data_IF_789051715478
#
_entry.id   IF_789051715478
#
_cell.length_a   1.000
_cell.length_b   1.000
_cell.length_c   1.000
_cell.angle_alpha   90.00
_cell.angle_beta   90.00
_cell.angle_gamma   90.00
#
_symmetry.space_group_name_H-M   'P 1'
#
loop_
_entity.id
_entity.type
_entity.pdbx_description
1 polymer ?
#
# COMPACT_ATOMS: atom_id res chain seq x y z
N UNK A 1 0.88 18.87 -39.70
CA UNK A 1 -0.18 17.86 -38.74
C UNK A 1 0.46 16.76 -38.72
N UNK A 2 1.70 15.94 -39.58
CA UNK A 2 1.56 14.37 -38.71
C UNK A 2 2.63 14.94 -37.69
N UNK A 3 3.58 15.94 -37.44
CA UNK A 3 3.86 16.29 -36.12
C UNK A 3 3.75 16.34 -35.08
N UNK A 4 2.53 16.53 -35.28
CA UNK A 4 1.76 16.68 -33.84
C UNK A 4 0.88 15.63 -32.84
N UNK A 5 0.71 14.55 -33.99
CA UNK A 5 0.39 13.44 -33.50
C UNK A 5 1.70 13.14 -32.71
N UNK A 6 2.52 12.80 -33.15
CA UNK A 6 3.68 11.88 -32.26
C UNK A 6 3.82 12.36 -30.71
N UNK A 7 3.85 14.07 -30.33
CA UNK A 7 4.11 14.55 -29.11
C UNK A 7 2.91 14.05 -28.26
N UNK A 8 1.65 13.91 -28.81
CA UNK A 8 0.62 13.16 -28.12
C UNK A 8 0.43 12.07 -27.28
N UNK A 9 1.11 11.13 -28.06
CA UNK A 9 1.80 9.81 -27.83
C UNK A 9 2.83 9.35 -26.71
N UNK A 10 3.78 10.36 -26.82
CA UNK A 10 4.63 10.55 -25.79
C UNK A 10 3.97 10.65 -24.72
N UNK A 11 2.90 11.52 -24.65
CA UNK A 11 2.35 11.97 -23.08
C UNK A 11 1.36 10.92 -22.57
N UNK A 12 1.05 9.92 -23.12
CA UNK A 12 0.48 8.96 -23.13
C UNK A 12 1.26 7.25 -22.00
N UNK A 13 2.23 7.40 -22.10
CA UNK A 13 3.34 7.11 -21.53
C UNK A 13 3.84 7.36 -20.13
N UNK A 14 3.61 8.40 -19.65
CA UNK A 14 3.45 9.16 -18.08
C UNK A 14 2.40 8.30 -17.08
N UNK A 15 2.55 7.05 -16.77
CA UNK A 15 1.76 6.39 -15.90
C UNK A 15 1.78 5.23 -15.32
N UNK A 16 2.86 4.93 -14.72
CA UNK A 16 3.03 3.75 -13.84
C UNK A 16 3.26 4.40 -12.51
N UNK A 17 2.79 5.59 -12.09
CA UNK A 17 3.23 6.05 -10.69
C UNK A 17 2.10 4.85 -9.58
N UNK A 18 3.00 4.71 -8.31
CA UNK A 18 2.11 3.81 -7.13
C UNK A 18 1.04 5.25 -6.77
N UNK A 19 -0.39 5.21 -7.19
CA UNK A 19 -0.98 6.25 -6.76
C UNK A 19 -1.47 6.74 -5.60
N UNK A 20 -1.09 5.38 -5.14
CA UNK A 20 -1.80 5.76 -3.76
C UNK A 20 -1.10 5.89 -2.55
N UNK A 21 0.70 5.89 -2.34
CA UNK A 21 1.44 5.73 -1.50
C UNK A 21 1.97 7.23 -1.41
N UNK A 22 1.83 6.90 0.04
CA UNK A 22 1.94 8.36 0.84
C UNK A 22 3.75 8.54 0.74
N UNK A 23 4.41 9.91 0.31
CA UNK A 23 5.63 9.66 0.21
C UNK A 23 6.29 9.93 1.32
N UNK A 24 7.25 9.66 2.10
CA UNK A 24 8.44 9.38 3.18
C UNK A 24 8.53 11.06 4.14
N UNK A 25 8.12 11.72 3.09
CA UNK A 25 8.81 13.49 3.32
C UNK A 25 6.92 14.76 3.21
N UNK A 26 6.19 13.31 2.98
CA UNK A 26 5.32 14.47 2.20
C UNK A 26 4.06 15.41 3.43
N UNK A 27 3.72 16.73 3.45
CA UNK A 27 3.29 17.33 3.80
C UNK A 27 1.77 16.38 4.28
N UNK A 28 1.06 16.45 5.15
CA UNK A 28 0.01 15.82 5.41
C UNK A 28 -1.07 16.70 4.39
N UNK A 29 -1.79 15.51 3.58
CA UNK A 29 -3.34 15.98 2.64
C UNK A 29 -4.17 15.72 3.40
N UNK A 30 -5.49 16.43 3.61
CA UNK A 30 -6.81 15.93 4.00
C UNK A 30 -7.16 15.15 3.37
N UNK A 31 -7.35 13.66 4.16
CA UNK A 31 -8.87 13.27 3.26
C UNK A 31 -9.97 13.25 2.28
N UNK A 32 -10.08 13.18 1.12
CA UNK A 32 -11.31 13.52 0.68
C UNK A 32 -12.77 12.37 1.41
N UNK A 33 -13.59 13.13 1.14
CA UNK A 33 -15.04 12.23 1.86
C UNK A 33 -15.06 10.90 1.62
N UNK A 34 -14.36 10.50 0.53
CA UNK A 34 -14.22 8.91 0.61
C UNK A 34 -13.06 8.19 0.33
N UNK A 35 -12.40 8.58 1.03
CA UNK A 35 -10.89 8.51 1.19
C UNK A 35 -10.65 8.07 2.73
N UNK A 36 -9.86 6.71 2.91
CA UNK A 36 -9.16 6.18 4.22
C UNK A 36 -7.48 6.36 4.09
N UNK A 37 -6.94 5.87 4.93
CA UNK A 37 -5.93 5.52 4.77
C UNK A 37 -5.94 4.06 4.96
N UNK A 38 -5.05 3.17 4.35
CA UNK A 38 -4.47 1.80 4.46
C UNK A 38 -3.37 1.37 4.93
N UNK A 39 -2.75 1.28 6.15
CA UNK A 39 -2.08 0.81 6.81
C UNK A 39 -1.55 -0.34 6.95
N UNK A 40 -0.49 -0.89 6.38
CA UNK A 40 0.34 -2.25 6.93
C UNK A 40 2.01 -2.39 6.75
N UNK A 41 2.20 -3.31 7.47
CA UNK A 41 3.47 -3.45 7.68
C UNK A 41 3.99 -5.13 7.07
N UNK A 42 5.46 -4.50 6.00
CA UNK A 42 6.01 -6.14 5.47
C UNK A 42 7.15 -6.31 6.76
N UNK A 43 7.50 -7.71 6.98
CA UNK A 43 8.32 -8.28 7.59
C UNK A 43 8.81 -9.23 6.82
N UNK A 44 9.82 -9.01 5.66
CA UNK A 44 9.93 -10.17 4.93
C UNK A 44 11.80 -10.23 5.26
N UNK A 45 11.91 -11.47 4.83
CA UNK A 45 13.83 -12.17 5.03
C UNK A 45 14.16 -12.10 3.30
N UNK A 46 13.54 -11.45 2.20
CA UNK A 46 13.56 -11.14 0.84
C UNK A 46 13.12 -10.01 0.21
N UNK A 47 13.71 -9.73 -0.59
CA UNK A 47 13.19 -8.52 -1.57
C UNK A 47 12.22 -8.82 -2.00
N UNK A 48 10.95 -8.06 -1.76
CA UNK A 48 9.31 -8.19 -2.57
C UNK A 48 9.74 -7.19 -3.58
N UNK A 49 9.01 -7.48 -4.79
CA UNK A 49 8.24 -7.08 -5.93
C UNK A 49 7.47 -6.64 -6.44
N UNK A 50 6.35 -6.09 -7.22
CA UNK A 50 5.46 -6.13 -7.58
C UNK A 50 4.20 -6.28 -6.92
N UNK A 51 4.11 -5.57 -5.41
CA UNK A 51 3.00 -6.06 -4.84
C UNK A 51 1.87 -5.56 -5.07
N UNK A 52 1.24 -6.05 -5.38
CA UNK A 52 -0.59 -5.99 -5.83
C UNK A 52 -1.44 -6.22 -4.92
N UNK A 53 -2.39 -5.37 -4.94
CA UNK A 53 -3.56 -4.83 -4.26
C UNK A 53 -4.55 -4.58 -5.20
N UNK A 54 -6.04 -5.23 -4.84
CA UNK A 54 -7.24 -5.30 -5.61
C UNK A 54 -8.52 -4.51 -4.79
N UNK A 55 -8.99 -3.69 -4.94
CA UNK A 55 -10.41 -3.10 -4.62
C UNK A 55 -11.28 -3.96 -4.95
N UNK A 56 -11.92 -4.88 -4.37
CA UNK A 56 -12.87 -6.06 -4.73
C UNK A 56 -14.34 -5.37 -4.86
N UNK A 57 -14.78 -4.52 -4.98
CA UNK A 57 -16.40 -3.53 -5.17
C UNK A 57 -15.63 -3.30 -6.29
N UNK A 58 -14.75 -2.39 -7.08
CA UNK A 58 -14.58 -1.71 -8.30
C UNK A 58 -13.74 -2.53 -9.20
N UNK A 59 -13.03 -3.64 -8.69
CA UNK A 59 -12.13 -4.45 -9.32
C UNK A 59 -10.88 -3.76 -9.94
N UNK A 60 -10.61 -2.52 -9.47
CA UNK A 60 -9.31 -1.62 -9.74
C UNK A 60 -8.36 -2.44 -9.21
N UNK A 61 -7.25 -2.58 -9.75
CA UNK A 61 -5.76 -2.91 -9.38
C UNK A 61 -4.94 -1.66 -9.34
N UNK A 62 -3.91 -1.53 -8.20
CA UNK A 62 -2.53 -0.91 -7.67
C UNK A 62 -1.61 -1.88 -7.56
N UNK A 63 0.14 -1.75 -7.56
CA UNK A 63 1.38 -1.70 -7.36
C UNK A 63 2.11 -1.23 -6.69
N UNK A 64 2.44 -1.90 -5.78
CA UNK A 64 3.59 -1.41 -4.31
C UNK A 64 5.00 -1.82 -5.09
N UNK A 65 6.08 -0.86 -5.37
CA UNK A 65 6.97 -1.03 -6.34
C UNK A 65 8.19 -2.09 -5.38
N UNK A 66 9.43 -1.61 -5.05
CA UNK A 66 9.79 -2.55 -4.37
C UNK A 66 9.94 -2.38 -3.26
N UNK A 67 9.98 -3.63 -2.19
CA UNK A 67 10.44 -3.27 -0.63
C UNK A 67 11.78 -3.98 -0.21
N UNK A 68 12.68 -3.68 0.04
CA UNK A 68 14.11 -4.58 0.23
C UNK A 68 13.47 -5.34 1.54
N UNK A 69 14.75 -6.10 2.15
CA UNK A 69 14.63 -7.30 3.24
C UNK A 69 14.36 -6.47 4.40
N UNK A 70 14.02 -7.04 5.24
CA UNK A 70 13.48 -6.60 6.83
C UNK A 70 12.18 -5.91 7.02
N UNK A 71 11.71 -4.60 7.84
CA UNK A 71 10.42 -4.47 8.25
C UNK A 71 9.93 -3.15 7.53
N UNK A 72 9.28 -2.74 7.31
CA UNK A 72 8.52 -1.95 6.19
C UNK A 72 7.06 -1.34 6.59
N UNK A 73 6.99 -0.52 7.01
CA UNK A 73 5.79 0.09 7.08
C UNK A 73 5.13 0.89 5.57
N UNK A 74 4.02 0.45 5.24
CA UNK A 74 3.33 1.22 4.23
C UNK A 74 1.96 1.83 4.62
N UNK A 75 1.84 2.75 4.43
CA UNK A 75 1.00 3.68 4.51
C UNK A 75 0.06 4.14 3.65
N UNK A 76 -1.08 4.15 2.87
CA UNK A 76 -1.93 4.02 1.39
C UNK A 76 -2.96 5.41 1.47
N UNK A 77 -2.86 6.15 0.98
CA UNK A 77 -4.29 6.80 0.80
C UNK A 77 -5.29 6.56 -0.18
N UNK A 78 -6.35 5.56 -0.01
CA UNK A 78 -7.07 5.34 -0.99
C UNK A 78 -8.58 5.60 -0.72
N UNK A 79 -9.63 5.39 -2.08
CA UNK A 79 -10.82 5.62 -1.56
C UNK A 79 -11.29 4.01 -0.86
N UNK A 80 -12.22 4.60 -0.30
CA UNK A 80 -12.75 4.01 0.56
C UNK A 80 -13.60 1.85 0.03
N UNK A 81 -13.50 1.21 1.02
CA UNK A 81 -14.05 -0.28 0.25
C UNK A 81 -13.04 -1.46 0.44
N UNK A 82 -13.19 -2.57 0.36
CA UNK A 82 -13.28 -3.62 0.30
C UNK A 82 -11.52 -3.65 -0.59
N UNK A 83 -10.60 -4.24 0.14
CA UNK A 83 -9.01 -4.08 -0.28
C UNK A 83 -8.13 -5.43 0.17
N UNK A 84 -7.80 -5.98 -1.22
CA UNK A 84 -7.30 -7.44 -0.92
C UNK A 84 -5.52 -7.40 -1.33
N UNK A 85 -4.50 -7.83 -0.55
CA UNK A 85 -3.37 -7.85 -1.05
C UNK A 85 -3.73 -9.62 -2.42
N UNK A 86 -3.55 -9.07 -3.73
CA UNK A 86 -3.32 -10.25 -3.89
C UNK A 86 -1.96 -11.38 -4.60
N UNK A 87 -0.97 -10.66 -4.70
CA UNK A 87 -0.11 -11.20 -4.76
C UNK A 87 1.42 -10.33 -4.57
N UNK A 88 2.47 -10.90 -4.70
CA UNK A 88 3.53 -10.12 -4.84
C UNK A 88 4.76 -11.14 -5.38
N UNK A 89 5.79 -10.33 -6.12
CA UNK A 89 7.52 -11.25 -6.91
C UNK A 89 8.59 -11.78 -5.26
N UNK A 90 8.54 -12.34 -5.59
CA UNK A 90 10.14 -12.19 -4.12
C UNK A 90 11.52 -13.33 -5.65
N UNK A 91 12.07 -13.00 -6.09
CA UNK A 91 13.09 -13.65 -6.72
C UNK A 91 12.62 -13.15 -8.00
N UNK A 92 12.36 -14.36 -8.46
CA UNK A 92 11.66 -14.58 -10.17
C UNK A 92 10.54 -15.33 -10.07
N UNK A 93 10.03 -15.26 -8.80
CA UNK A 93 9.01 -16.43 -8.86
C UNK A 93 8.03 -15.27 -8.30
N UNK A 94 6.43 -15.64 -8.90
CA UNK A 94 5.26 -14.45 -8.44
C UNK A 94 4.86 -15.63 -7.50
N UNK A 95 3.82 -14.91 -6.50
CA UNK A 95 3.32 -15.24 -4.89
C UNK A 95 1.78 -14.96 -5.29
N UNK A 96 0.88 -15.86 -6.31
CA UNK A 96 -0.33 -15.28 -5.93
C UNK A 96 -1.42 -15.67 -5.09
N UNK A 97 -2.35 -15.53 -4.09
CA UNK A 97 -3.20 -16.12 -3.21
C UNK A 97 -4.16 -16.45 -4.48
N UNK A 98 -4.81 -17.54 -4.49
CA UNK A 98 -6.00 -18.06 -3.89
C UNK A 98 -7.31 -17.49 -3.43
N UNK A 99 -8.49 -17.57 -3.73
CA UNK A 99 -9.48 -16.76 -2.89
C UNK A 99 -9.53 -16.16 -2.25
N UNK A 100 -9.26 -14.65 -2.23
CA UNK A 100 -9.04 -13.44 -1.99
C UNK A 100 -8.19 -12.98 -0.80
N UNK A 101 -7.22 -13.80 -0.86
CA UNK A 101 -5.92 -13.89 -0.07
C UNK A 101 -6.31 -13.25 1.04
N UNK A 102 -5.15 -11.63 1.38
CA UNK A 102 -5.77 -11.38 2.55
C UNK A 102 -6.22 -9.96 2.27
N UNK A 103 -7.52 -9.73 2.74
CA UNK A 103 -8.88 -8.62 3.19
C UNK A 103 -9.10 -7.68 3.96
N UNK A 104 -9.14 -6.75 4.27
CA UNK A 104 -9.91 -5.31 4.96
C UNK A 104 -10.94 -4.14 4.14
N UNK A 105 -11.15 -3.99 4.86
CA UNK A 105 -11.95 -2.50 4.40
C UNK A 105 -11.46 -1.96 4.85
N UNK A 106 -11.90 -0.36 4.31
CA UNK A 106 -10.78 0.79 4.61
C UNK A 106 -12.31 1.44 4.43
N UNK A 107 -12.36 2.29 6.07
CA UNK A 107 -13.34 3.24 6.13
C UNK A 107 -12.96 4.68 6.01
N UNK A 108 -14.10 5.81 5.10
CA UNK A 108 -13.71 6.03 4.50
C UNK A 108 -13.41 7.69 6.37
N UNK A 109 -12.09 8.66 5.81
CA UNK A 109 -11.80 9.43 6.80
C UNK A 109 -11.16 8.16 8.58
N UNK A 110 -10.55 7.64 8.44
CA UNK A 110 -10.48 6.77 8.97
C UNK A 110 -8.89 6.23 8.96
N UNK A 111 -8.08 5.83 9.75
CA UNK A 111 -6.78 5.07 9.75
C UNK A 111 -7.23 3.34 10.11
N UNK A 112 -6.85 2.47 8.70
CA UNK A 112 -7.59 1.02 8.97
C UNK A 112 -6.23 0.43 8.62
N UNK A 113 -5.73 0.23 9.91
CA UNK A 113 -4.71 -0.97 10.45
C UNK A 113 -5.07 -2.57 10.21
N UNK A 114 -3.98 -3.10 8.71
CA UNK A 114 -4.51 -4.27 7.85
C UNK A 114 -4.04 -5.67 8.88
N UNK A 115 -3.02 -5.32 9.40
CA UNK A 115 -1.65 -6.07 9.49
C UNK A 115 -0.40 -5.78 9.71
N UNK A 116 0.45 -6.96 10.32
CA UNK A 116 2.16 -7.28 9.36
C UNK A 116 2.02 -8.75 8.74
N UNK A 117 2.64 -8.07 7.44
CA UNK A 117 2.73 -9.43 6.58
C UNK A 117 4.24 -10.18 6.63
N UNK A 118 4.27 -11.49 7.57
CA UNK A 118 5.64 -11.94 7.63
C UNK A 118 5.59 -12.92 5.99
N UNK A 119 6.71 -12.61 5.45
CA UNK A 119 7.03 -13.14 4.43
C UNK A 119 8.43 -14.03 4.27
N UNK A 120 8.39 -15.40 4.37
CA UNK A 120 9.30 -16.62 4.71
C UNK A 120 8.92 -17.58 3.65
N UNK A 121 9.98 -17.37 2.54
CA UNK A 121 10.35 -18.92 1.32
C UNK A 121 9.38 -19.35 1.17
N UNK A 122 8.39 -18.75 0.25
CA UNK A 122 7.64 -17.64 0.46
C UNK A 122 6.19 -18.14 1.37
N UNK A 123 6.00 -18.45 2.12
CA UNK A 123 5.18 -18.37 2.96
C UNK A 123 4.93 -17.55 4.00
N UNK A 124 3.35 -16.27 3.81
CA UNK A 124 2.78 -15.38 4.05
C UNK A 124 1.78 -15.96 5.26
N UNK A 125 2.13 -14.80 6.42
CA UNK A 125 1.25 -15.11 7.42
C UNK A 125 0.66 -13.46 7.99
N UNK A 126 -0.21 -13.79 7.91
CA UNK A 126 -0.89 -11.87 8.53
C UNK A 126 -0.84 -12.03 10.48
N UNK A 127 -0.09 -11.04 10.86
CA UNK A 127 -0.38 -10.61 12.56
C UNK A 127 -0.91 -9.47 12.57
N UNK A 128 -1.10 -9.56 13.59
CA UNK A 128 -1.94 -8.01 14.48
C UNK A 128 -0.43 -7.85 15.14
N UNK A 129 0.29 -6.37 14.75
CA UNK A 129 0.89 -5.98 15.63
C UNK A 129 1.12 -4.49 15.50
N UNK A 130 0.08 -3.93 16.33
CA UNK A 130 -0.77 -2.59 16.04
C UNK A 130 0.32 -1.54 16.63
N UNK A 131 1.28 -1.89 17.83
CA UNK A 131 2.11 -1.47 18.43
C UNK A 131 3.83 -1.07 17.01
N UNK A 132 3.72 -2.10 16.61
CA UNK A 132 5.24 -2.04 15.51
C UNK A 132 4.73 -1.10 14.44
N UNK A 133 3.50 -1.56 13.90
CA UNK A 133 2.93 0.05 12.51
C UNK A 133 3.17 1.31 13.46
N UNK A 134 1.78 1.54 14.76
CA UNK A 134 2.10 3.14 15.16
C UNK A 134 3.66 3.22 15.49
N UNK A 135 4.22 2.99 15.91
CA UNK A 135 5.98 2.78 16.07
C UNK A 135 7.05 3.37 14.67
N UNK A 136 6.25 2.59 13.68
CA UNK A 136 6.90 2.84 12.64
C UNK A 136 6.60 4.20 11.55
N UNK A 137 4.88 4.15 11.56
CA UNK A 137 4.14 5.33 11.18
C UNK A 137 4.45 6.75 12.49
N UNK A 138 4.67 6.54 13.42
CA UNK A 138 4.93 8.13 13.91
C UNK A 138 6.44 8.66 13.42
N UNK A 139 7.60 7.69 13.05
CA UNK A 139 8.70 8.12 12.49
C UNK A 139 8.61 8.43 11.06
N UNK A 140 7.98 7.64 10.27
CA UNK A 140 7.59 7.73 8.72
C UNK A 140 7.17 9.12 8.51
N UNK A 141 5.63 8.98 9.23
CA UNK A 141 4.44 10.16 8.72
C UNK A 141 3.98 10.40 10.36
N UNK A 142 4.79 11.28 11.44
CA UNK A 142 4.42 11.63 12.84
C UNK A 142 2.88 12.93 12.74
N UNK A 143 2.92 13.37 11.96
CA UNK A 143 1.94 14.41 11.34
C UNK A 143 0.27 13.62 11.31
N UNK A 144 0.57 12.28 10.13
CA UNK A 144 -1.03 11.31 10.15
C UNK A 144 -0.85 10.59 11.13
N UNK A 145 0.24 10.32 11.68
CA UNK A 145 0.12 9.35 12.77
C UNK A 145 -0.87 10.05 14.25
N UNK A 146 -0.50 11.07 14.29
CA UNK A 146 -0.94 11.76 16.02
C UNK A 146 -2.37 13.13 15.30
N UNK A 147 -3.18 12.58 13.94
CA UNK A 147 -3.81 13.17 13.76
C UNK A 147 -4.57 12.40 14.16
N UNK A 148 -4.74 10.84 13.02
CA UNK A 148 -5.46 9.73 13.13
C UNK A 148 -5.32 8.65 14.04
N UNK A 149 -4.44 8.67 15.21
CA UNK A 149 -4.09 7.39 16.16
C UNK A 149 -4.16 8.42 17.75
N UNK A 150 -3.75 9.53 17.26
CA UNK A 150 -4.05 10.43 18.84
C UNK A 150 -2.93 9.89 19.76
N UNK A 151 -3.23 9.46 20.28
CA UNK A 151 -2.82 8.56 21.81
C UNK A 151 -1.76 7.30 21.44
N UNK A 152 -0.54 7.51 21.64
CA UNK A 152 0.09 6.09 21.27
C UNK A 152 1.31 6.73 19.59
N UNK A 153 1.08 7.70 19.49
CA UNK A 153 2.04 8.73 18.87
C UNK A 153 2.34 9.60 19.49
#
# INVERSE_FOLDING_TARGET
MRKLIVLISLLSLAGCLTTYRLPADAEMQPLKPDEGYFGLVFNSLDPLKNIQFKNMETGSEFYEGRLERGVHQMTLKVPAGEYCLVGFDVYDFRVDYQDKGFCTYVEAGEMNYFGEFIVRDPVTVASINFNRYVALLSKDHPEVCKEYIGIGC
#
